data_IF_729372707341
#
_entry.id   IF_729372707341
#
_cell.length_a   1.000
_cell.length_b   1.000
_cell.length_c   1.000
_cell.angle_alpha   90.00
_cell.angle_beta   90.00
_cell.angle_gamma   90.00
#
_symmetry.space_group_name_H-M   'P 1'
#
loop_
_entity.id
_entity.type
_entity.pdbx_description
1 polymer ?
#
# COMPACT_ATOMS: atom_id res chain seq x y z
N UNK A 1 -18.98 3.60 43.52
CA UNK A 1 -18.65 3.43 42.44
C UNK A 1 -17.74 2.62 42.69
N UNK A 2 -17.54 1.01 42.81
CA UNK A 2 -16.56 0.19 42.93
C UNK A 2 -15.42 0.36 41.75
N UNK A 3 -14.28 -0.02 42.68
CA UNK A 3 -13.23 0.18 41.88
C UNK A 3 -12.97 -0.72 40.31
N UNK A 4 -14.06 -2.02 40.83
CA UNK A 4 -14.19 -2.74 39.43
C UNK A 4 -15.13 -2.17 38.77
N UNK A 5 -16.18 -1.45 38.63
CA UNK A 5 -16.79 -0.49 38.42
C UNK A 5 -15.86 0.73 37.50
N UNK A 6 -15.34 1.08 38.27
CA UNK A 6 -14.34 2.10 37.00
C UNK A 6 -13.53 1.43 36.30
N UNK A 7 -12.96 0.41 36.54
CA UNK A 7 -12.20 -0.59 35.43
C UNK A 7 -13.17 -1.00 34.07
N UNK A 8 -14.03 -1.26 34.54
CA UNK A 8 -15.02 -1.91 33.59
C UNK A 8 -15.69 -0.59 32.69
N UNK A 9 -15.82 0.29 33.17
CA UNK A 9 -16.47 1.75 32.77
C UNK A 9 -15.33 1.95 31.55
N UNK A 10 -13.91 2.01 32.39
CA UNK A 10 -12.60 2.71 31.88
C UNK A 10 -12.04 1.90 30.27
N UNK A 11 -12.19 0.53 30.50
CA UNK A 11 -11.99 -0.69 29.91
C UNK A 11 -13.43 -0.82 28.32
N UNK A 12 -14.69 -0.52 28.21
CA UNK A 12 -15.66 -0.43 28.10
C UNK A 12 -15.40 0.95 27.53
N UNK A 13 -15.16 2.13 27.85
CA UNK A 13 -14.79 3.51 27.15
C UNK A 13 -13.61 3.97 26.54
N UNK A 14 -12.53 2.64 27.01
CA UNK A 14 -11.23 2.86 26.37
C UNK A 14 -10.86 1.64 25.31
N UNK A 15 -11.58 1.28 24.95
CA UNK A 15 -11.83 0.23 23.45
C UNK A 15 -13.14 1.20 22.71
N UNK A 16 -13.96 1.43 22.52
CA UNK A 16 -14.87 2.93 22.10
C UNK A 16 -13.88 4.34 22.07
N UNK A 17 -12.93 4.76 23.03
CA UNK A 17 -11.75 5.64 22.49
C UNK A 17 -10.81 5.52 21.38
N UNK A 18 -10.20 4.29 21.69
CA UNK A 18 -9.32 3.46 20.30
C UNK A 18 -9.94 3.56 19.18
N UNK A 19 -11.14 2.89 19.37
CA UNK A 19 -11.63 2.43 17.72
C UNK A 19 -12.14 4.18 17.54
N UNK A 20 -12.74 4.96 17.84
CA UNK A 20 -13.29 6.08 17.71
C UNK A 20 -11.88 7.12 17.18
N UNK A 21 -10.78 6.87 17.50
CA UNK A 21 -9.54 7.57 17.60
C UNK A 21 -9.00 7.10 15.93
N UNK A 22 -8.69 5.46 15.79
CA UNK A 22 -8.95 4.94 14.59
C UNK A 22 -9.76 5.05 13.42
N UNK A 23 -11.14 5.39 13.93
CA UNK A 23 -12.10 5.72 12.85
C UNK A 23 -11.58 6.75 12.48
N UNK A 24 -11.34 8.26 13.57
CA UNK A 24 -11.04 9.25 13.22
C UNK A 24 -10.09 9.68 12.06
N UNK A 25 -8.91 8.93 13.06
CA UNK A 25 -7.66 8.75 11.88
C UNK A 25 -7.78 8.40 10.49
N UNK A 26 -8.71 7.12 10.11
CA UNK A 26 -9.23 7.43 8.87
C UNK A 26 -9.89 7.69 8.11
N UNK A 27 -10.51 8.97 8.92
CA UNK A 27 -11.75 9.45 8.02
C UNK A 27 -10.68 11.02 7.64
N UNK A 28 -9.56 11.41 8.59
CA UNK A 28 -8.88 12.12 8.38
C UNK A 28 -7.74 12.07 7.46
N UNK A 29 -7.11 10.98 7.22
CA UNK A 29 -6.41 10.72 6.43
C UNK A 29 -6.95 10.48 4.59
N UNK A 30 -8.01 10.08 4.55
CA UNK A 30 -9.12 9.89 3.26
C UNK A 30 -9.09 11.24 2.93
N UNK A 31 -9.79 12.59 3.91
CA UNK A 31 -9.75 13.43 3.23
C UNK A 31 -8.81 15.05 2.62
N UNK A 32 -7.47 14.75 3.05
CA UNK A 32 -6.62 16.14 2.71
C UNK A 32 -5.61 15.37 1.46
N UNK A 33 -5.72 14.28 1.11
CA UNK A 33 -4.62 13.76 0.32
C UNK A 33 -4.90 12.71 -0.52
N UNK A 34 -5.95 11.48 -0.11
CA UNK A 34 -6.34 10.55 -1.06
C UNK A 34 -6.94 11.26 -2.47
N UNK A 35 -8.09 11.98 -2.10
CA UNK A 35 -9.26 13.00 -2.13
C UNK A 35 -8.93 13.97 -3.80
N UNK A 36 -7.81 14.21 -3.43
CA UNK A 36 -6.96 14.65 -4.58
C UNK A 36 -6.26 13.54 -5.66
N UNK A 37 -5.76 13.04 -5.45
CA UNK A 37 -4.84 12.13 -6.14
C UNK A 37 -6.39 10.76 -6.84
N UNK A 38 -7.06 10.48 -6.41
CA UNK A 38 -8.31 9.70 -6.55
C UNK A 38 -8.70 10.29 -7.49
N UNK A 39 -9.19 12.01 -6.86
CA UNK A 39 -10.00 12.64 -8.39
C UNK A 39 -9.12 12.72 -9.42
N UNK A 40 -8.16 13.39 -9.41
CA UNK A 40 -7.09 13.23 -10.69
C UNK A 40 -7.01 11.83 -11.20
N UNK A 41 -6.53 10.71 -10.96
CA UNK A 41 -7.05 9.36 -11.11
C UNK A 41 -7.92 9.19 -11.97
N UNK A 42 -8.89 9.34 -11.50
CA UNK A 42 -10.15 9.33 -11.61
C UNK A 42 -10.87 10.45 -13.53
N UNK A 43 -9.97 11.34 -13.12
CA UNK A 43 -10.15 12.55 -14.26
C UNK A 43 -9.38 11.55 -15.43
N UNK A 44 -7.86 10.92 -15.09
CA UNK A 44 -6.96 10.72 -16.49
C UNK A 44 -8.12 9.47 -16.47
N UNK A 45 -8.66 8.93 -15.77
CA UNK A 45 -9.99 7.10 -16.62
C UNK A 45 -10.73 7.60 -17.48
N UNK A 46 -11.41 8.87 -16.91
CA UNK A 46 -12.59 9.09 -17.94
C UNK A 46 -11.66 9.81 -19.01
N UNK A 47 -10.26 10.73 -19.30
CA UNK A 47 -9.76 10.88 -20.56
C UNK A 47 -9.49 10.01 -21.31
N UNK A 48 -8.80 9.04 -20.80
CA UNK A 48 -8.36 7.50 -21.42
C UNK A 48 -9.44 6.79 -21.85
N UNK A 49 -10.43 6.47 -21.67
CA UNK A 49 -11.86 6.31 -21.92
C UNK A 49 -12.25 7.04 -23.53
N UNK A 50 -12.58 8.35 -23.09
CA UNK A 50 -13.01 9.28 -23.90
C UNK A 50 -11.90 9.57 -25.20
N UNK A 51 -10.79 8.97 -24.88
CA UNK A 51 -9.61 8.71 -26.22
C UNK A 51 -9.95 7.46 -27.20
N UNK A 52 -10.00 6.67 -26.18
CA UNK A 52 -10.76 5.41 -26.55
C UNK A 52 -11.95 5.15 -27.70
N UNK A 53 -12.84 6.01 -27.23
CA UNK A 53 -14.24 6.06 -27.92
C UNK A 53 -14.05 6.91 -29.28
N UNK A 54 -13.12 7.67 -29.34
CA UNK A 54 -12.20 9.07 -30.49
C UNK A 54 -11.23 8.25 -31.15
N UNK A 55 -10.50 7.44 -30.98
CA UNK A 55 -9.99 6.21 -31.29
C UNK A 55 -10.98 5.50 -32.26
N UNK A 56 -11.98 4.45 -32.05
CA UNK A 56 -12.78 3.96 -32.47
C UNK A 56 -13.37 4.64 -33.98
N UNK A 57 -13.06 6.54 -34.27
CA UNK A 57 -13.77 7.41 -35.23
C UNK A 57 -12.98 7.58 -35.92
N UNK A 58 -12.97 7.47 -37.06
CA UNK A 58 -12.16 7.65 -38.24
C UNK A 58 -11.79 9.09 -38.07
N UNK A 59 -12.50 9.86 -38.24
CA UNK A 59 -12.70 11.44 -38.40
C UNK A 59 -11.68 12.24 -37.11
N UNK A 60 -11.29 11.55 -36.10
CA UNK A 60 -10.97 11.56 -34.63
C UNK A 60 -9.66 11.30 -34.29
N UNK A 61 -9.49 10.20 -34.98
CA UNK A 61 -7.95 9.68 -34.58
C UNK A 61 -6.83 10.22 -34.44
N UNK A 62 -6.64 11.17 -34.78
CA UNK A 62 -5.21 12.37 -34.62
C UNK A 62 -6.01 13.25 -33.75
N UNK A 63 -6.78 13.37 -33.98
CA UNK A 63 -7.00 14.25 -31.94
C UNK A 63 -6.63 13.32 -30.81
N UNK A 64 -7.53 11.96 -30.89
CA UNK A 64 -7.44 11.35 -29.86
C UNK A 64 -6.14 11.14 -29.71
N UNK A 65 -5.29 10.32 -30.30
CA UNK A 65 -3.68 10.43 -30.19
C UNK A 65 -2.74 11.12 -29.63
N UNK A 66 -3.32 12.40 -30.23
CA UNK A 66 -3.06 13.76 -29.90
C UNK A 66 -3.09 14.26 -28.02
N UNK A 67 -4.21 13.83 -27.92
CA UNK A 67 -4.37 13.91 -26.61
C UNK A 67 -3.93 12.43 -25.47
N UNK A 68 -3.71 11.15 -26.10
CA UNK A 68 -3.10 10.11 -25.88
C UNK A 68 -1.68 10.55 -25.55
N UNK A 69 -0.87 11.36 -26.52
CA UNK A 69 0.41 11.02 -25.67
C UNK A 69 0.60 12.02 -24.61
N UNK A 70 -0.55 12.82 -23.95
CA UNK A 70 -0.14 14.00 -23.49
C UNK A 70 -0.72 12.88 -21.59
N UNK A 71 -1.74 12.19 -21.53
CA UNK A 71 -1.69 11.11 -21.21
C UNK A 71 -1.13 9.56 -20.07
N UNK A 72 -0.45 9.22 -21.66
CA UNK A 72 0.37 8.61 -21.28
C UNK A 72 1.89 8.71 -20.63
N UNK A 73 2.54 7.80 -19.94
CA UNK A 73 3.95 8.20 -19.25
C UNK A 73 5.44 8.83 -20.14
N UNK A 74 5.69 9.82 -20.33
CA UNK A 74 6.52 9.90 -20.89
C UNK A 74 8.20 9.40 -21.03
N UNK A 75 8.86 8.82 -19.98
CA UNK A 75 9.82 8.38 -20.19
C UNK A 75 9.85 7.09 -20.53
N UNK A 76 8.40 6.40 -21.05
CA UNK A 76 8.91 5.37 -22.09
C UNK A 76 9.32 5.80 -23.20
N UNK A 77 9.36 6.76 -23.74
CA UNK A 77 9.57 7.10 -24.96
C UNK A 77 10.74 7.00 -25.72
N UNK A 78 12.03 6.53 -24.92
CA UNK A 78 12.87 6.36 -25.41
C UNK A 78 13.19 5.30 -25.08
N UNK A 79 13.05 4.20 -24.26
CA UNK A 79 12.44 2.96 -23.66
C UNK A 79 12.60 2.03 -25.07
N UNK A 80 13.19 1.14 -25.41
CA UNK A 80 13.30 -0.23 -26.24
C UNK A 80 12.88 -1.54 -25.07
N UNK A 81 12.55 -2.65 -26.07
CA UNK A 81 12.23 -3.92 -25.72
C UNK A 81 13.62 -4.46 -24.77
N UNK A 82 14.73 -3.87 -24.91
CA UNK A 82 16.05 -4.16 -24.25
C UNK A 82 15.81 -3.65 -22.86
N UNK A 83 14.94 -2.43 -22.35
CA UNK A 83 14.51 -2.34 -21.05
C UNK A 83 13.64 -3.47 -20.36
N UNK A 84 12.96 -4.47 -20.50
CA UNK A 84 12.75 -5.32 -20.14
C UNK A 84 11.23 -4.93 -19.76
N UNK A 85 11.01 -4.99 -18.91
CA UNK A 85 9.82 -5.04 -18.23
C UNK A 85 9.49 -3.36 -17.73
N UNK A 86 10.67 -2.61 -17.75
CA UNK A 86 10.53 -1.21 -17.81
C UNK A 86 10.22 -0.28 -18.81
N UNK A 87 10.09 -0.91 -20.13
CA UNK A 87 9.38 -0.28 -21.71
C UNK A 87 7.98 -0.96 -21.41
N UNK A 88 7.11 -2.27 -20.81
CA UNK A 88 5.98 -2.41 -20.58
C UNK A 88 5.56 -1.04 -19.51
N UNK A 89 6.09 -0.98 -18.54
CA UNK A 89 5.59 -0.09 -17.66
C UNK A 89 6.02 0.89 -17.48
N UNK A 90 6.31 1.58 -18.39
CA UNK A 90 6.43 2.94 -18.86
C UNK A 90 5.58 3.57 -20.30
N UNK A 91 4.91 2.51 -20.46
CA UNK A 91 3.95 2.59 -22.11
C UNK A 91 5.25 3.03 -22.98
N UNK A 92 6.14 2.13 -23.25
CA UNK A 92 7.02 2.34 -24.28
C UNK A 92 6.44 1.65 -25.70
N UNK A 93 5.72 0.38 -25.29
CA UNK A 93 5.45 0.28 -26.38
C UNK A 93 4.42 0.59 -26.84
N UNK A 94 3.29 1.51 -26.29
CA UNK A 94 2.47 2.29 -27.03
C UNK A 94 2.95 3.63 -27.98
N UNK A 95 3.68 3.79 -27.05
CA UNK A 95 4.83 5.24 -27.71
C UNK A 95 5.51 4.62 -28.95
N UNK A 96 6.16 3.13 -29.13
CA UNK A 96 6.80 2.50 -30.54
C UNK A 96 5.61 2.62 -31.17
N UNK A 97 3.95 2.07 -30.83
CA UNK A 97 3.25 2.11 -32.28
C UNK A 97 3.01 3.35 -32.55
N UNK A 98 2.49 4.51 -31.70
CA UNK A 98 1.95 5.71 -32.14
C UNK A 98 3.30 6.41 -32.89
N UNK A 99 4.12 5.71 -33.18
CA UNK A 99 5.71 6.98 -33.97
C UNK A 99 5.62 6.14 -34.97
N UNK A 100 5.05 4.85 -35.59
CA UNK A 100 4.63 3.87 -36.82
C UNK A 100 3.12 3.57 -37.09
N UNK A 101 2.08 4.12 -36.45
CA UNK A 101 0.66 3.82 -37.25
C UNK A 101 0.55 4.72 -38.20
N UNK A 102 -0.25 4.13 -39.20
CA UNK A 102 -1.22 4.91 -40.38
C UNK A 102 -2.30 5.16 -39.54
N UNK A 103 -2.78 6.17 -39.35
CA UNK A 103 -4.00 6.67 -38.75
C UNK A 103 -5.36 6.07 -39.82
N UNK A 104 -5.19 6.11 -40.95
CA UNK A 104 -5.95 5.67 -41.82
C UNK A 104 -6.44 3.77 -41.51
N UNK A 105 -5.17 3.28 -41.43
CA UNK A 105 -5.18 1.65 -41.19
C UNK A 105 -5.74 1.48 -39.67
N UNK A 106 -6.92 0.80 -40.34
CA UNK A 106 -8.47 0.63 -38.74
C UNK A 106 -7.55 -1.07 -38.35
N UNK A 107 -7.14 -1.99 -38.68
CA UNK A 107 -6.12 -2.44 -37.81
C UNK A 107 -5.07 -2.03 -36.77
N UNK A 108 -4.15 -1.27 -37.12
CA UNK A 108 -3.47 -0.40 -36.20
C UNK A 108 -3.81 0.24 -35.07
N UNK A 109 -5.01 1.05 -35.89
CA UNK A 109 -5.57 1.64 -34.60
C UNK A 109 -6.29 0.79 -33.64
N UNK A 110 -6.84 0.21 -33.84
CA UNK A 110 -7.30 -0.88 -32.81
C UNK A 110 -6.31 -1.70 -32.20
N UNK A 111 -5.28 -1.99 -32.46
CA UNK A 111 -4.23 -2.45 -31.91
C UNK A 111 -4.23 -1.48 -31.01
N UNK A 112 -3.54 -0.05 -31.30
CA UNK A 112 -3.64 1.21 -30.09
C UNK A 112 -4.64 1.17 -28.97
N UNK A 113 -5.37 0.86 -29.79
CA UNK A 113 -6.82 1.11 -28.35
C UNK A 113 -6.95 -0.38 -27.34
N UNK A 114 -6.50 -1.34 -28.30
CA UNK A 114 -6.45 -2.59 -27.05
C UNK A 114 -5.18 -2.30 -26.03
N UNK A 115 -3.67 -1.74 -27.15
CA UNK A 115 -2.83 -1.62 -25.70
C UNK A 115 -3.19 -0.49 -25.04
N UNK A 116 -4.37 0.62 -25.27
CA UNK A 116 -4.75 1.81 -24.18
C UNK A 116 -5.64 1.43 -23.38
N UNK A 117 -6.29 -0.08 -23.40
CA UNK A 117 -7.67 -0.47 -22.88
C UNK A 117 -6.71 -1.20 -22.05
N UNK A 118 -5.94 -2.48 -21.80
CA UNK A 118 -4.94 -2.88 -21.26
C UNK A 118 -4.60 -1.94 -20.11
N UNK A 119 -3.75 -0.78 -20.36
CA UNK A 119 -3.38 0.49 -19.58
C UNK A 119 -3.95 1.02 -18.46
N UNK A 120 -5.59 1.38 -18.88
CA UNK A 120 -6.81 1.49 -18.55
C UNK A 120 -6.86 0.33 -17.27
N UNK A 121 -7.45 -0.86 -17.75
CA UNK A 121 -7.39 -2.09 -17.09
C UNK A 121 -6.54 -2.09 -15.65
N UNK A 122 -5.39 -1.97 -16.44
CA UNK A 122 -3.98 -2.08 -15.38
C UNK A 122 -3.79 -1.03 -14.11
N UNK A 123 -4.21 0.19 -14.49
CA UNK A 123 -4.42 1.16 -13.56
C UNK A 123 -5.19 1.47 -12.60
N UNK A 124 -6.71 0.92 -13.45
CA UNK A 124 -8.05 0.60 -12.35
C UNK A 124 -7.72 -0.53 -11.54
N UNK A 125 -7.26 -1.74 -11.88
CA UNK A 125 -6.67 -2.77 -10.98
C UNK A 125 -5.53 -2.23 -9.77
N UNK A 126 -4.34 -1.54 -10.23
CA UNK A 126 -3.57 -1.00 -8.98
C UNK A 126 -4.14 0.23 -8.60
N UNK A 127 -4.70 0.99 -8.52
CA UNK A 127 -4.93 1.98 -7.91
C UNK A 127 -6.37 1.15 -6.63
N UNK A 128 -6.96 0.22 -6.98
CA UNK A 128 -7.67 -0.53 -5.93
C UNK A 128 -6.32 -1.53 -4.66
N UNK A 129 -5.38 -1.74 -4.98
CA UNK A 129 -4.02 -2.11 -4.64
C UNK A 129 -3.78 -0.91 -3.39
N UNK A 130 -3.23 0.28 -4.23
CA UNK A 130 -2.39 1.31 -3.58
C UNK A 130 -3.74 1.61 -2.86
N UNK A 131 -5.03 2.33 -2.60
CA UNK A 131 -5.54 2.70 -1.33
C UNK A 131 -5.48 1.73 -0.53
N UNK A 132 -5.67 0.13 -0.49
CA UNK A 132 -5.65 -0.68 0.64
C UNK A 132 -4.17 -0.97 1.58
N UNK A 133 -3.04 -0.64 0.22
CA UNK A 133 -1.84 -0.25 0.71
C UNK A 133 -1.84 0.94 1.55
N UNK A 134 -2.28 1.94 1.75
CA UNK A 134 -2.16 3.09 2.29
C UNK A 134 -3.01 2.93 3.15
N UNK A 135 -3.66 2.44 3.61
CA UNK A 135 -4.49 2.22 4.76
C UNK A 135 -4.03 1.41 5.95
N UNK A 136 -3.26 0.68 5.38
CA UNK A 136 -2.17 -0.38 5.73
C UNK A 136 -1.12 0.30 6.56
N UNK A 137 -0.41 1.28 5.22
CA UNK A 137 0.78 2.12 5.92
C UNK A 137 0.28 2.70 7.01
N UNK A 138 -0.72 3.41 7.00
CA UNK A 138 -1.36 4.37 7.57
C UNK A 138 -1.18 3.82 8.87
N UNK A 139 -1.79 2.56 9.20
CA UNK A 139 -1.98 1.79 10.71
C UNK A 139 -0.96 1.75 10.98
N UNK A 140 0.38 1.44 10.42
CA UNK A 140 1.19 0.71 11.17
C UNK A 140 1.73 2.24 11.42
N UNK A 141 1.60 3.04 10.25
CA UNK A 141 2.44 4.54 11.34
C UNK A 141 1.68 4.92 12.16
N UNK A 142 0.26 4.42 12.56
CA UNK A 142 -0.29 4.71 13.78
C UNK A 142 0.04 3.88 15.24
N UNK A 143 0.30 2.67 14.78
CA UNK A 143 1.19 1.43 15.81
C UNK A 143 2.65 2.30 16.26
N UNK A 144 3.15 2.91 15.17
CA UNK A 144 4.51 3.27 15.40
C UNK A 144 4.52 4.29 16.21
N UNK A 145 3.71 4.76 16.34
CA UNK A 145 3.53 6.22 17.39
C UNK A 145 2.71 6.02 18.68
N UNK A 146 1.83 5.27 18.48
CA UNK A 146 0.83 4.65 19.65
C UNK A 146 1.85 4.05 20.21
N UNK A 147 2.05 2.69 19.99
CA UNK A 147 2.90 2.12 20.95
C UNK A 147 4.03 2.84 21.76
N UNK A 148 5.13 3.32 21.11
CA UNK A 148 6.27 3.91 21.94
C UNK A 148 5.67 4.98 23.24
N UNK A 149 4.51 5.30 23.16
CA UNK A 149 4.06 6.39 23.89
C UNK A 149 3.45 5.61 24.64
N UNK A 150 2.79 4.63 24.90
CA UNK A 150 2.36 3.42 25.82
C UNK A 150 3.00 2.64 26.64
N UNK A 151 4.32 2.17 25.95
CA UNK A 151 5.22 2.04 26.28
C UNK A 151 5.56 2.77 27.79
N UNK A 152 5.89 4.24 27.30
CA UNK A 152 6.55 5.08 28.14
C UNK A 152 5.83 5.31 29.70
N UNK A 153 4.55 5.38 28.77
CA UNK A 153 3.39 5.04 30.36
C UNK A 153 3.86 3.91 31.42
N UNK A 154 4.03 2.56 30.80
CA UNK A 154 4.09 1.32 31.53
C UNK A 154 5.03 1.55 32.32
N UNK A 155 6.22 2.05 31.61
CA UNK A 155 7.84 2.20 32.53
C UNK A 155 7.65 3.49 33.52
N UNK A 156 6.35 4.58 33.50
CA UNK A 156 6.58 5.23 34.56
C UNK A 156 5.57 5.03 35.51
N UNK A 157 4.57 4.06 35.23
CA UNK A 157 3.26 3.74 36.09
C UNK A 157 3.49 2.19 36.49
N UNK A 158 3.85 1.40 35.87
CA UNK A 158 3.47 -0.29 36.20
C UNK A 158 5.04 -1.14 36.73
N UNK A 159 5.91 -1.27 35.51
CA UNK A 159 6.68 -1.87 36.22
C UNK A 159 7.86 -1.25 36.69
N UNK A 160 8.90 -1.37 37.59
CA UNK A 160 9.73 -0.96 38.78
C UNK A 160 11.01 -1.81 38.46
N UNK A 161 10.77 -2.90 37.29
CA UNK A 161 11.70 -4.14 37.23
C UNK A 161 13.13 -3.20 36.29
N UNK A 162 13.90 -2.68 36.31
CA UNK A 162 15.11 -1.90 35.00
C UNK A 162 15.25 -2.65 34.26
N UNK A 163 15.12 -4.04 33.95
CA UNK A 163 15.66 -4.42 33.08
C UNK A 163 14.06 -4.57 31.67
N UNK A 164 13.46 -4.55 32.62
CA UNK A 164 12.27 -4.35 31.30
C UNK A 164 11.58 -2.66 31.26
N UNK A 165 12.25 -2.19 32.04
CA UNK A 165 12.47 -0.76 31.26
C UNK A 165 13.12 0.01 30.24
N UNK A 166 14.52 -1.17 30.12
CA UNK A 166 15.20 -0.87 29.54
C UNK A 166 15.34 -2.00 28.19
N UNK A 167 14.47 -2.66 28.17
CA UNK A 167 14.12 -3.50 27.03
C UNK A 167 12.65 -2.38 26.45
N UNK A 168 11.81 -2.25 26.92
CA UNK A 168 10.59 -0.68 26.59
C UNK A 168 11.45 -0.01 25.72
N UNK A 169 12.11 0.88 26.60
CA UNK A 169 13.12 1.52 25.66
C UNK A 169 13.58 1.59 24.77
N UNK A 170 14.47 0.41 24.50
CA UNK A 170 14.52 0.03 23.19
C UNK A 170 13.88 -0.11 21.91
N UNK A 171 12.96 -0.75 22.68
CA UNK A 171 12.09 -1.21 21.47
C UNK A 171 11.33 -0.10 21.06
N UNK A 172 11.08 1.13 21.81
CA UNK A 172 10.38 2.35 21.76
C UNK A 172 10.94 2.86 20.50
N UNK A 173 12.98 3.13 20.99
CA UNK A 173 13.48 4.08 19.93
C UNK A 173 13.46 3.22 18.41
N UNK A 174 13.66 2.25 18.45
CA UNK A 174 13.16 0.82 17.23
C UNK A 174 12.07 1.62 16.23
N UNK A 175 11.28 1.55 17.05
CA UNK A 175 9.93 2.10 16.43
C UNK A 175 10.37 3.35 16.06
N UNK A 176 10.40 4.36 16.47
CA UNK A 176 10.59 5.74 16.30
C UNK A 176 11.33 5.66 15.29
N UNK A 177 12.82 4.97 14.94
CA UNK A 177 13.42 4.77 14.08
C UNK A 177 12.83 4.39 12.30
N UNK A 178 11.47 3.44 12.78
CA UNK A 178 10.67 2.58 11.80
C UNK A 178 10.11 4.05 11.29
N UNK A 179 9.45 5.36 11.88
CA UNK A 179 8.82 5.83 11.13
C UNK A 179 9.27 6.74 10.02
N UNK A 180 10.89 7.23 10.13
CA UNK A 180 11.77 7.68 9.24
C UNK A 180 11.72 6.21 8.02
N UNK A 181 12.14 5.46 8.47
CA UNK A 181 12.93 4.27 7.23
C UNK A 181 11.39 3.79 6.54
N UNK A 182 10.33 3.13 7.58
CA UNK A 182 9.28 2.87 7.14
C UNK A 182 8.75 3.08 5.53
N UNK A 183 8.66 3.96 5.09
CA UNK A 183 8.14 4.55 3.70
C UNK A 183 9.28 4.79 2.57
N UNK A 184 10.22 4.20 2.64
CA UNK A 184 11.46 3.63 1.50
C UNK A 184 11.23 2.75 1.63
N UNK A 185 11.54 2.19 2.61
CA UNK A 185 11.15 0.33 2.92
C UNK A 185 10.33 -0.18 2.32
N UNK A 186 8.96 0.16 2.25
CA UNK A 186 7.89 0.02 1.61
C UNK A 186 7.44 0.38 -0.06
N UNK A 187 8.74 1.08 -0.67
CA UNK A 187 8.85 1.50 -2.33
C UNK A 187 9.03 0.02 -2.92
N UNK A 188 10.42 -0.25 -2.11
CA UNK A 188 11.27 -1.03 -2.92
C UNK A 188 11.05 -2.89 -2.57
N UNK A 189 9.43 -2.95 -2.26
CA UNK A 189 9.45 -4.48 -1.54
C UNK A 189 9.88 -5.65 -2.57
N UNK A 190 9.62 -5.56 -3.96
CA UNK A 190 10.21 -6.42 -5.11
C UNK A 190 11.94 -6.51 -4.33
N UNK A 191 12.25 -5.45 -4.72
CA UNK A 191 13.95 -5.58 -4.46
C UNK A 191 14.82 -5.64 -3.31
N UNK A 192 13.96 -6.22 -2.53
CA UNK A 192 14.21 -6.40 -0.49
C UNK A 192 15.48 -7.20 -1.00
N UNK A 193 16.87 -6.73 -0.14
CA UNK A 193 17.93 -7.38 0.55
C UNK A 193 17.90 -7.75 1.73
N UNK A 194 18.86 -9.11 1.88
CA UNK A 194 18.69 -9.68 3.25
C UNK A 194 18.64 -8.59 4.71
N UNK A 195 19.09 -7.41 4.35
CA UNK A 195 19.20 -6.01 5.60
C UNK A 195 17.88 -5.96 5.26
N UNK A 196 17.24 -5.78 4.35
CA UNK A 196 15.77 -5.11 4.81
C UNK A 196 14.73 -6.17 4.85
N UNK A 197 15.21 -7.17 4.57
CA UNK A 197 14.04 -8.42 5.74
C UNK A 197 14.59 -8.83 6.76
N UNK A 198 15.80 -8.73 7.56
CA UNK A 198 16.05 -8.62 8.91
C UNK A 198 15.29 -7.47 9.52
N UNK A 199 15.86 -6.24 8.75
CA UNK A 199 15.33 -4.72 9.48
C UNK A 199 13.41 -4.63 9.69
N UNK A 200 12.69 -5.59 8.57
CA UNK A 200 11.59 -5.05 8.77
C UNK A 200 11.02 -6.65 9.95
N UNK A 201 11.55 -8.13 9.92
CA UNK A 201 11.44 -9.10 11.12
C UNK A 201 11.78 -8.17 12.24
N UNK A 202 12.43 -7.44 12.62
CA UNK A 202 12.88 -6.58 13.76
C UNK A 202 11.90 -5.38 14.18
N UNK A 203 11.21 -4.80 13.02
CA UNK A 203 10.42 -4.33 13.46
C UNK A 203 9.25 -4.67 13.89
N UNK A 204 8.53 -5.67 12.90
CA UNK A 204 7.46 -6.39 13.42
C UNK A 204 7.69 -6.67 14.52
N UNK A 205 8.43 -7.68 14.81
CA UNK A 205 8.53 -8.06 16.11
C UNK A 205 8.81 -7.03 17.63
N UNK A 206 9.58 -6.12 17.08
CA UNK A 206 9.25 -5.13 18.07
C UNK A 206 7.77 -4.40 18.41
N UNK A 207 7.11 -4.32 17.71
CA UNK A 207 5.73 -3.98 17.22
C UNK A 207 4.77 -5.24 18.34
N UNK A 208 5.17 -6.30 17.76
CA UNK A 208 4.74 -7.53 18.47
C UNK A 208 4.89 -7.66 19.76
N UNK A 209 5.99 -7.45 20.24
CA UNK A 209 6.39 -7.21 21.95
C UNK A 209 5.86 -6.24 22.64
N UNK A 210 5.64 -4.92 21.89
CA UNK A 210 5.07 -3.90 22.67
C UNK A 210 3.54 -3.64 22.51
N UNK A 211 2.97 -4.30 21.59
CA UNK A 211 1.55 -4.77 21.57
C UNK A 211 1.33 -5.60 23.23
N UNK A 212 1.89 -6.84 23.14
CA UNK A 212 1.89 -7.44 24.39
C UNK A 212 2.10 -6.98 25.74
N UNK A 213 2.98 -6.17 25.91
CA UNK A 213 3.30 -5.60 27.03
C UNK A 213 1.57 -4.64 27.14
N UNK A 214 1.38 -4.11 26.69
CA UNK A 214 -0.39 -2.87 26.51
C UNK A 214 -1.29 -3.99 26.85
N UNK A 215 -1.38 -5.35 26.21
CA UNK A 215 -2.29 -6.39 26.84
C UNK A 215 -2.34 -6.92 28.33
N UNK A 216 -0.82 -6.92 28.43
CA UNK A 216 -0.20 -7.44 29.67
C UNK A 216 -1.36 -6.61 30.88
N UNK A 217 -0.85 -5.01 30.59
CA UNK A 217 -1.26 -3.84 31.29
C UNK A 217 -2.85 -4.09 31.24
N UNK A 218 -3.59 -4.12 30.23
CA UNK A 218 -5.30 -4.14 30.08
C UNK A 218 -5.71 -5.13 30.45
N UNK A 219 -5.34 -6.74 30.98
CA UNK A 219 -5.86 -7.92 31.00
C UNK A 219 -5.26 -7.97 32.49
N UNK A 220 -6.17 -8.65 33.67
CA UNK A 220 -6.44 -9.23 34.70
C UNK A 220 -4.92 -9.96 34.67
N UNK A 221 -3.96 -9.98 35.89
CA UNK A 221 -3.10 -10.55 35.58
C UNK A 221 -3.04 -12.36 36.25
N UNK A 222 -4.72 -12.47 36.21
CA UNK A 222 -4.73 -14.05 36.61
C UNK A 222 -5.08 -14.68 35.31
N UNK A 223 -4.80 -14.18 34.29
CA UNK A 223 -4.99 -14.79 32.99
C UNK A 223 -3.51 -15.44 32.74
N UNK A 224 -3.69 -17.24 32.03
CA UNK A 224 -2.30 -17.58 31.95
C UNK A 224 -1.77 -17.18 30.89
N UNK A 225 -0.31 -17.16 31.20
CA UNK A 225 0.76 -16.54 30.10
C UNK A 225 0.48 -17.10 28.40
N UNK A 226 0.13 -18.41 28.64
CA UNK A 226 0.02 -19.23 26.98
C UNK A 226 -1.05 -18.28 26.58
N UNK A 227 -2.25 -17.95 27.42
CA UNK A 227 -3.63 -17.32 26.29
C UNK A 227 -2.88 -15.80 25.96
N UNK A 228 -2.24 -15.19 27.21
CA UNK A 228 -1.80 -13.81 26.01
C UNK A 228 -0.64 -14.16 25.58
N UNK A 229 -0.12 -14.93 25.21
CA UNK A 229 0.82 -15.36 24.03
C UNK A 229 -0.27 -15.51 22.46
N UNK A 230 -1.18 -16.34 22.72
CA UNK A 230 -2.40 -16.64 21.79
C UNK A 230 -2.83 -15.48 21.33
N UNK A 231 -3.38 -14.63 22.63
CA UNK A 231 -3.95 -13.08 21.97
C UNK A 231 -3.12 -12.34 21.63
N UNK A 232 -1.89 -12.34 21.15
CA UNK A 232 -0.85 -11.49 21.03
C UNK A 232 -0.68 -11.61 19.31
N UNK A 233 -0.66 -13.54 19.22
CA UNK A 233 -0.38 -13.49 17.99
C UNK A 233 -1.53 -13.88 17.30
N UNK A 234 -2.54 -13.71 17.96
CA UNK A 234 -4.03 -13.30 17.13
C UNK A 234 -4.16 -11.81 16.49
N UNK A 235 -3.60 -10.88 17.57
CA UNK A 235 -3.67 -9.84 17.20
C UNK A 235 -2.36 -9.07 15.95
N UNK A 236 -1.67 -10.36 15.55
CA UNK A 236 -0.51 -9.52 15.03
C UNK A 236 -0.89 -10.46 13.59
N UNK A 237 -1.73 -11.42 13.47
CA UNK A 237 -1.64 -12.08 12.12
C UNK A 237 -2.89 -11.54 11.24
N UNK A 238 -3.68 -10.56 11.49
CA UNK A 238 -3.78 -9.68 10.42
C UNK A 238 -3.23 -8.61 9.82
N UNK A 239 -2.32 -8.01 10.46
CA UNK A 239 -1.37 -7.19 9.82
C UNK A 239 -0.33 -8.52 8.91
N UNK A 240 0.21 -9.08 9.49
CA UNK A 240 1.24 -9.98 8.50
C UNK A 240 0.26 -10.29 7.43
N UNK A 241 -0.87 -10.95 7.81
CA UNK A 241 -1.88 -11.58 6.20
C UNK A 241 -2.37 -10.21 5.58
N UNK A 242 -2.33 -8.93 5.76
CA UNK A 242 -2.42 -7.82 5.11
C UNK A 242 -0.98 -7.92 4.37
N UNK A 243 0.13 -7.41 4.94
CA UNK A 243 0.94 -7.22 4.09
C UNK A 243 1.76 -7.99 3.23
N UNK A 244 1.50 -9.42 3.75
CA UNK A 244 1.87 -10.94 2.80
C UNK A 244 0.61 -10.41 1.26
N UNK A 245 -0.66 -10.51 1.81
CA UNK A 245 -1.67 -10.27 0.34
C UNK A 245 -1.17 -9.25 -0.38
N UNK A 246 -1.30 -8.11 0.40
CA UNK A 246 -0.58 -6.77 -0.53
C UNK A 246 0.84 -7.37 -1.52
N UNK A 247 1.85 -7.62 -1.25
CA UNK A 247 2.78 -8.04 -1.43
C UNK A 247 2.59 -9.12 -2.68
N UNK A 248 2.02 -10.16 -2.67
CA UNK A 248 1.70 -10.92 -3.60
C UNK A 248 0.70 -10.73 -4.99
N UNK A 249 0.08 -9.91 -4.44
CA UNK A 249 -0.87 -9.48 -5.30
C UNK A 249 -0.52 -7.89 -6.00
N UNK A 250 0.37 -7.23 -5.67
CA UNK A 250 0.82 -6.13 -6.32
C UNK A 250 1.61 -6.70 -7.08
N UNK A 251 2.65 -7.47 -7.03
CA UNK A 251 3.41 -8.18 -8.23
C UNK A 251 3.27 -9.00 -9.24
N UNK A 252 1.72 -9.57 -9.03
CA UNK A 252 1.10 -10.76 -9.96
C UNK A 252 0.25 -9.91 -10.94
N UNK A 253 -0.20 -8.55 -11.04
CA UNK A 253 -1.19 -7.85 -11.81
C UNK A 253 -0.25 -7.27 -12.69
N UNK A 254 1.19 -6.59 -11.99
CA UNK A 254 2.49 -5.96 -13.05
C UNK A 254 2.52 -7.25 -14.19
N UNK A 255 3.00 -8.60 -13.42
CA UNK A 255 3.28 -9.79 -14.11
C UNK A 255 2.49 -10.22 -14.90
N UNK A 256 1.31 -10.38 -15.07
CA UNK A 256 -0.20 -10.29 -15.79
C UNK A 256 0.01 -9.16 -16.65
N UNK A 257 -0.12 -8.17 -16.91
CA UNK A 257 -0.35 -6.83 -17.76
C UNK A 257 1.24 -7.02 -18.63
N UNK A 258 2.24 -7.05 -18.51
CA UNK A 258 3.45 -7.56 -18.78
C UNK A 258 3.03 -8.38 -19.67
N UNK A 259 2.80 -9.91 -19.13
CA UNK A 259 2.78 -11.12 -19.48
C UNK A 259 1.33 -11.11 -20.75
N UNK A 260 -0.06 -10.28 -20.68
CA UNK A 260 -0.79 -9.94 -21.71
C UNK A 260 0.10 -9.20 -22.89
N UNK A 261 0.84 -7.80 -22.33
CA UNK A 261 1.25 -6.76 -23.49
C UNK A 261 2.31 -7.97 -24.86
N UNK A 262 3.30 -8.89 -24.35
CA UNK A 262 4.34 -9.73 -24.41
C UNK A 262 3.16 -10.95 -25.52
N UNK A 263 1.80 -11.14 -24.98
CA UNK A 263 1.13 -12.55 -25.91
C UNK A 263 0.98 -11.16 -27.09
N UNK A 264 0.55 -10.13 -27.09
CA UNK A 264 -0.28 -9.43 -28.17
C UNK A 264 1.26 -9.36 -29.02
N UNK A 265 2.38 -8.56 -28.97
CA UNK A 265 3.84 -8.71 -29.17
C UNK A 265 4.07 -9.68 -30.16
N UNK A 266 3.73 -11.44 -29.72
CA UNK A 266 4.30 -12.11 -30.38
C UNK A 266 3.60 -12.83 -31.20
N UNK A 267 2.39 -12.12 -31.64
CA UNK A 267 0.53 -12.44 -32.10
C UNK A 267 1.21 -12.04 -33.31
N UNK A 268 1.50 -10.85 -33.58
CA UNK A 268 1.88 -10.06 -34.40
C UNK A 268 3.55 -10.06 -35.64
N UNK A 269 3.93 -10.57 -34.83
CA UNK A 269 5.66 -11.21 -35.46
C UNK A 269 5.60 -12.26 -35.99
#
# INVERSE_FOLDING_TARGET
MEISQIITLISGAGIGAVLSALLTFINSSKKNKLDFITKERSEWRKDIQAILDDLGKVGKRSEAIQRLKSRINPYGKNLTAEDKDSFYLHDGHIWRLIEKIDISNTEQVEELADYVRLLWKYDWERSKYEIRFDIINSFIYFLLVVEPISNSLLILIKFEVLWVQVELFCISILMILGTFHFKEFTKKIKEWTRYELVYFGLLTSAMSISSGFMLYWIIPTSISILKLIILNLLVMSPIAGAIITIILKGSGEEEKYIGTLKKIENKEN
#
